data_IF_846402251983
#
_entry.id   IF_846402251983
#
_cell.length_a   1.000
_cell.length_b   1.000
_cell.length_c   1.000
_cell.angle_alpha   90.00
_cell.angle_beta   90.00
_cell.angle_gamma   90.00
#
_symmetry.space_group_name_H-M   'P 1'
#
loop_
_entity.id
_entity.type
_entity.pdbx_description
1 polymer ?
#
# COMPACT_ATOMS: atom_id res chain seq x y z
N UNK A 1 -42.22 -8.03 19.52
CA UNK A 1 -40.86 -7.32 18.32
C UNK A 1 -40.17 -9.08 17.90
N UNK A 2 -40.92 -9.59 16.96
CA UNK A 2 -40.35 -11.09 16.63
C UNK A 2 -40.73 -11.04 15.16
N UNK A 3 -40.52 -9.98 14.30
CA UNK A 3 -41.17 -9.96 12.90
C UNK A 3 -40.82 -9.12 11.26
N UNK A 4 -39.35 -9.32 11.96
CA UNK A 4 -38.73 -8.32 11.15
C UNK A 4 -37.48 -8.51 10.25
N UNK A 5 -36.68 -9.92 10.56
CA UNK A 5 -35.56 -10.68 10.42
C UNK A 5 -35.29 -11.80 9.46
N UNK A 6 -36.82 -12.43 8.95
CA UNK A 6 -37.29 -13.38 8.10
C UNK A 6 -37.05 -12.84 6.29
N UNK A 7 -37.23 -11.90 6.46
CA UNK A 7 -37.61 -11.56 4.87
C UNK A 7 -36.84 -10.85 4.02
N UNK A 8 -35.04 -10.65 4.75
CA UNK A 8 -34.21 -10.14 4.59
C UNK A 8 -33.29 -10.97 3.57
N UNK A 9 -32.96 -12.45 4.63
CA UNK A 9 -32.38 -13.56 3.81
C UNK A 9 -32.82 -13.84 2.78
N UNK A 10 -34.24 -14.20 2.52
CA UNK A 10 -34.62 -15.13 1.51
C UNK A 10 -34.49 -14.21 -0.07
N UNK A 11 -34.22 -13.10 -0.17
CA UNK A 11 -34.03 -12.47 -0.88
C UNK A 11 -32.06 -12.74 -1.34
N UNK A 12 -31.47 -12.32 -0.41
CA UNK A 12 -29.85 -12.95 -0.72
C UNK A 12 -29.77 -14.14 -1.32
N UNK A 13 -30.22 -15.11 -0.77
CA UNK A 13 -29.74 -16.81 -0.63
C UNK A 13 -30.06 -17.23 -2.45
N UNK A 14 -30.98 -16.45 -2.83
CA UNK A 14 -31.87 -17.00 -3.99
C UNK A 14 -30.59 -16.08 -5.42
N UNK A 15 -30.29 -14.99 -4.80
CA UNK A 15 -28.98 -14.05 -5.66
C UNK A 15 -27.51 -15.32 -5.93
N UNK A 16 -27.57 -15.36 -4.58
CA UNK A 16 -25.76 -16.83 -4.49
C UNK A 16 -26.47 -17.59 -4.75
N UNK A 17 -27.63 -18.34 -5.12
CA UNK A 17 -27.42 -19.89 -5.62
C UNK A 17 -27.44 -19.44 -7.37
N UNK A 18 -27.97 -19.00 -7.85
CA UNK A 18 -28.27 -18.25 -9.33
C UNK A 18 -26.95 -17.85 -9.70
N UNK A 19 -25.68 -16.76 -9.40
CA UNK A 19 -24.63 -17.12 -9.20
C UNK A 19 -23.80 -18.07 -9.45
N UNK A 20 -23.93 -18.75 -8.11
CA UNK A 20 -23.08 -20.08 -8.08
C UNK A 20 -23.67 -21.43 -9.33
N UNK A 21 -24.43 -20.86 -9.49
CA UNK A 21 -25.26 -21.64 -11.04
C UNK A 21 -24.39 -21.85 -12.09
N UNK A 22 -24.43 -20.49 -12.61
CA UNK A 22 -24.11 -19.57 -13.77
C UNK A 22 -22.74 -19.57 -13.34
N UNK A 23 -21.47 -19.40 -12.56
CA UNK A 23 -20.38 -19.96 -12.66
C UNK A 23 -19.51 -21.39 -12.60
N UNK A 24 -20.45 -22.45 -12.05
CA UNK A 24 -20.13 -23.35 -12.17
C UNK A 24 -20.77 -24.17 -13.61
N UNK A 25 -21.60 -23.51 -14.28
CA UNK A 25 -22.23 -23.76 -15.99
C UNK A 25 -20.86 -23.18 -17.04
N UNK A 26 -20.60 -21.93 -16.76
CA UNK A 26 -19.61 -21.51 -17.32
C UNK A 26 -18.61 -22.14 -17.30
N UNK A 27 -17.78 -22.57 -16.31
CA UNK A 27 -17.07 -23.59 -15.90
C UNK A 27 -16.32 -24.79 -16.38
N UNK A 28 -18.32 -25.33 -16.32
CA UNK A 28 -18.40 -26.61 -16.85
C UNK A 28 -18.42 -26.55 -18.84
N UNK A 29 -18.53 -25.44 -19.08
CA UNK A 29 -19.23 -25.35 -20.65
C UNK A 29 -17.15 -25.25 -20.78
N UNK A 30 -16.57 -24.26 -20.10
CA UNK A 30 -15.34 -24.11 -20.40
C UNK A 30 -14.17 -25.68 -20.68
N UNK A 31 -14.73 -26.07 -19.68
CA UNK A 31 -14.04 -27.65 -19.25
C UNK A 31 -14.57 -28.47 -20.42
N UNK A 32 -15.43 -28.70 -20.97
CA UNK A 32 -16.13 -29.53 -21.82
C UNK A 32 -15.75 -29.13 -23.53
N UNK A 33 -15.65 -27.73 -23.97
CA UNK A 33 -15.36 -27.36 -24.92
C UNK A 33 -13.74 -27.18 -25.23
N UNK A 34 -12.76 -28.29 -24.67
CA UNK A 34 -11.93 -28.64 -25.18
C UNK A 34 -11.70 -29.71 -26.55
N UNK A 35 -11.55 -29.08 -27.59
CA UNK A 35 -10.97 -29.88 -28.46
C UNK A 35 -9.46 -30.76 -28.89
N UNK A 36 -9.47 -31.57 -28.28
CA UNK A 36 -8.42 -32.27 -28.69
C UNK A 36 -7.66 -32.89 -29.86
N UNK A 37 -6.77 -32.26 -30.69
CA UNK A 37 -5.90 -33.01 -31.92
C UNK A 37 -6.00 -31.22 -32.59
N UNK A 38 -5.05 -31.02 -33.04
CA UNK A 38 -3.67 -31.17 -33.62
C UNK A 38 -2.99 -30.18 -34.30
N UNK A 39 -1.67 -30.64 -33.96
CA UNK A 39 -0.10 -30.44 -34.87
C UNK A 39 0.03 -29.03 -35.65
N UNK A 40 1.31 -28.06 -35.08
CA UNK A 40 2.59 -28.04 -35.62
C UNK A 40 3.20 -27.42 -34.82
N UNK A 41 4.60 -28.08 -34.36
CA UNK A 41 5.55 -27.56 -33.62
C UNK A 41 6.58 -26.96 -35.01
N UNK A 42 6.32 -25.55 -35.02
CA UNK A 42 7.44 -24.82 -35.97
C UNK A 42 8.47 -24.07 -35.19
N UNK A 43 9.30 -25.15 -35.10
CA UNK A 43 11.14 -24.62 -34.28
C UNK A 43 11.20 -22.76 -35.11
N UNK A 44 10.82 -21.87 -34.39
CA UNK A 44 11.59 -20.87 -34.89
C UNK A 44 13.21 -20.81 -34.18
N UNK A 45 14.02 -20.58 -35.00
CA UNK A 45 15.56 -21.18 -34.78
C UNK A 45 16.00 -19.22 -34.40
N UNK A 46 15.85 -19.31 -33.06
CA UNK A 46 16.68 -18.00 -32.30
C UNK A 46 18.22 -18.03 -33.06
N UNK A 47 18.23 -17.02 -33.74
CA UNK A 47 19.75 -16.55 -33.63
C UNK A 47 20.04 -15.65 -32.02
N UNK A 48 20.82 -16.60 -31.81
CA UNK A 48 21.66 -16.16 -30.74
C UNK A 48 22.38 -15.06 -30.54
N UNK A 49 21.99 -14.00 -30.48
CA UNK A 49 22.65 -12.40 -30.42
C UNK A 49 23.13 -11.85 -29.21
N UNK A 50 24.12 -12.10 -28.88
CA UNK A 50 24.72 -11.94 -27.58
C UNK A 50 24.22 -10.19 -27.38
N UNK A 51 23.82 -9.67 -26.69
CA UNK A 51 23.77 -8.15 -26.36
C UNK A 51 25.20 -7.68 -25.97
N UNK A 52 25.76 -6.54 -26.93
CA UNK A 52 27.05 -6.47 -25.92
C UNK A 52 26.70 -5.70 -24.61
N UNK A 53 27.74 -6.18 -23.61
CA UNK A 53 28.04 -5.81 -22.12
C UNK A 53 28.72 -4.26 -22.30
N UNK A 54 27.39 -3.39 -23.13
CA UNK A 54 27.92 -1.99 -22.47
C UNK A 54 27.10 -1.83 -21.16
N UNK A 55 27.56 -1.87 -19.92
CA UNK A 55 27.48 -1.07 -19.00
C UNK A 55 26.68 0.10 -19.20
N UNK A 56 25.27 0.79 -19.08
CA UNK A 56 25.55 1.80 -18.73
C UNK A 56 25.41 2.68 -17.13
N UNK A 57 26.99 3.49 -16.86
CA UNK A 57 26.99 3.81 -15.50
C UNK A 57 26.16 4.24 -15.46
N UNK A 58 25.63 4.55 -14.72
CA UNK A 58 24.21 5.48 -14.13
C UNK A 58 24.79 5.85 -13.02
N UNK A 59 25.34 7.14 -13.72
CA UNK A 59 25.10 8.35 -12.72
C UNK A 59 25.67 8.80 -11.05
N UNK A 60 26.75 8.35 -10.56
CA UNK A 60 27.14 8.95 -9.05
C UNK A 60 25.85 9.60 -8.26
N UNK A 61 25.60 10.32 -9.29
CA UNK A 61 23.82 11.64 -8.43
C UNK A 61 22.90 10.54 -7.85
N UNK A 62 22.80 9.63 -8.93
CA UNK A 62 21.09 8.57 -8.66
C UNK A 62 21.63 7.59 -7.49
N UNK A 63 22.75 7.09 -7.05
CA UNK A 63 23.44 6.61 -6.10
C UNK A 63 23.41 7.31 -4.96
N UNK A 64 24.23 8.34 -4.88
CA UNK A 64 24.08 9.26 -3.60
C UNK A 64 22.84 9.64 -3.60
N UNK A 65 21.56 9.37 -3.82
CA UNK A 65 20.22 10.02 -3.71
C UNK A 65 19.68 9.04 -3.30
N UNK A 66 19.60 7.80 -3.39
CA UNK A 66 19.05 6.43 -3.12
C UNK A 66 19.84 6.17 -1.49
N UNK A 67 21.00 6.68 -1.13
CA UNK A 67 21.58 6.55 -0.34
C UNK A 67 21.32 7.16 1.03
N UNK A 68 21.09 8.62 0.55
CA UNK A 68 20.58 9.62 1.28
C UNK A 68 19.10 9.21 1.82
N UNK A 69 18.10 8.88 0.69
CA UNK A 69 17.11 8.61 1.19
C UNK A 69 16.98 7.00 2.04
N UNK A 70 17.73 6.74 2.46
CA UNK A 70 17.69 5.31 3.17
C UNK A 70 18.15 5.81 4.57
N UNK A 71 19.05 6.47 4.44
CA UNK A 71 19.69 7.11 5.38
C UNK A 71 18.84 7.61 6.38
N UNK A 72 18.00 8.91 5.83
CA UNK A 72 17.04 9.50 6.56
C UNK A 72 15.59 8.79 6.44
N UNK A 73 15.55 7.72 5.77
CA UNK A 73 14.48 6.49 6.33
C UNK A 73 14.92 5.88 7.63
N UNK A 74 16.38 4.97 7.58
CA UNK A 74 16.73 4.40 9.04
C UNK A 74 16.72 5.49 10.28
N UNK A 75 16.94 6.78 10.12
CA UNK A 75 16.61 7.96 11.36
C UNK A 75 15.27 8.26 11.15
N UNK A 76 15.17 8.53 10.72
CA UNK A 76 12.93 8.09 11.01
C UNK A 76 12.62 7.15 11.81
N UNK A 77 12.91 5.97 11.38
CA UNK A 77 12.41 5.00 11.97
C UNK A 77 13.61 4.50 13.24
N UNK A 78 14.70 4.93 13.25
CA UNK A 78 15.19 4.71 14.63
C UNK A 78 14.75 5.38 16.03
N UNK A 79 13.94 6.82 15.34
CA UNK A 79 13.19 7.57 15.99
C UNK A 79 12.02 7.42 17.05
N UNK A 80 11.07 6.59 16.21
CA UNK A 80 9.84 5.79 16.58
C UNK A 80 9.93 4.47 16.68
N UNK A 81 11.55 3.63 16.94
CA UNK A 81 11.25 2.50 17.64
C UNK A 81 10.91 1.95 18.73
N UNK A 82 10.60 0.92 19.08
CA UNK A 82 10.68 -0.32 20.67
C UNK A 82 12.06 -0.74 20.73
N UNK A 83 12.55 -1.15 22.13
CA UNK A 83 13.72 -1.36 21.90
C UNK A 83 13.62 -3.06 20.90
N UNK A 84 12.57 -3.44 20.94
CA UNK A 84 12.82 -4.66 19.74
C UNK A 84 12.58 -4.08 17.78
N UNK A 85 13.07 -3.26 17.66
CA UNK A 85 12.93 -2.63 16.30
C UNK A 85 11.60 -2.36 16.13
N UNK A 86 10.25 -2.55 16.65
CA UNK A 86 9.06 -2.30 16.40
C UNK A 86 8.55 -0.84 16.14
N UNK A 87 8.18 -0.37 14.99
CA UNK A 87 7.52 0.46 15.15
C UNK A 87 6.23 0.73 14.17
N UNK A 88 4.48 1.48 15.11
CA UNK A 88 3.71 1.44 14.09
C UNK A 88 3.84 2.68 13.25
N UNK A 89 3.38 2.34 12.02
CA UNK A 89 3.60 2.96 10.40
C UNK A 89 2.10 3.10 10.31
N UNK A 90 1.48 4.54 10.28
CA UNK A 90 0.64 5.59 10.22
C UNK A 90 0.51 6.15 8.69
N UNK A 91 0.07 5.78 7.46
CA UNK A 91 0.44 6.39 5.95
C UNK A 91 -0.98 7.07 6.23
N UNK A 92 -0.60 8.47 5.99
CA UNK A 92 -1.08 9.70 5.73
C UNK A 92 -1.25 10.63 4.46
N UNK A 93 -2.16 11.24 3.61
CA UNK A 93 -2.21 12.24 2.43
C UNK A 93 -3.15 13.17 3.15
N UNK A 94 -3.27 14.13 2.42
CA UNK A 94 -3.88 16.02 2.87
C UNK A 94 -5.52 15.65 3.46
N UNK A 95 -6.01 14.66 2.61
CA UNK A 95 -7.68 14.40 2.94
C UNK A 95 -7.86 13.63 4.32
N UNK A 96 -6.48 13.36 5.06
CA UNK A 96 -6.62 13.13 6.06
C UNK A 96 -6.39 14.03 7.37
N UNK A 97 -5.63 15.44 6.97
CA UNK A 97 -5.41 16.45 8.21
C UNK A 97 -6.05 17.41 8.09
N UNK A 98 -6.93 17.40 6.50
CA UNK A 98 -8.20 18.57 6.60
C UNK A 98 -9.65 18.62 6.89
N UNK A 99 -10.01 19.62 6.75
CA UNK A 99 -11.31 19.67 7.26
C UNK A 99 -11.88 20.33 8.82
N UNK A 100 -12.93 20.37 9.44
CA UNK A 100 -13.31 20.93 10.29
C UNK A 100 -12.48 19.78 11.41
N UNK A 101 -12.78 18.60 11.52
CA UNK A 101 -12.26 17.45 12.23
C UNK A 101 -11.79 16.46 11.71
N UNK A 102 -9.82 16.66 11.34
CA UNK A 102 -9.65 16.18 10.28
C UNK A 102 -9.00 14.69 11.27
N UNK A 103 -9.09 13.70 10.43
CA UNK A 103 -9.15 12.23 10.90
C UNK A 103 -7.95 11.83 11.31
N UNK A 104 -6.90 12.18 11.22
CA UNK A 104 -5.27 12.00 12.39
C UNK A 104 -5.60 12.53 13.38
N UNK A 105 -6.23 14.06 13.90
CA UNK A 105 -6.65 14.27 14.96
C UNK A 105 -7.45 12.86 15.84
N UNK A 106 -8.38 12.63 15.24
CA UNK A 106 -9.22 11.93 15.92
C UNK A 106 -8.31 10.20 16.16
N UNK A 107 -7.59 9.90 15.18
CA UNK A 107 -6.36 8.57 15.37
C UNK A 107 -5.50 8.91 16.75
N UNK A 108 -5.19 10.50 16.95
CA UNK A 108 -4.00 10.67 17.80
C UNK A 108 -5.06 10.08 19.30
N UNK A 109 -6.53 11.02 19.18
CA UNK A 109 -7.15 11.23 20.58
C UNK A 109 -7.32 9.99 20.84
N UNK A 110 -7.31 8.78 19.77
CA UNK A 110 -8.07 6.71 20.21
C UNK A 110 -6.69 6.88 21.08
N UNK A 111 -5.27 7.21 20.70
CA UNK A 111 -4.35 7.00 21.68
C UNK A 111 -4.57 7.43 23.24
N UNK A 112 -4.86 9.07 23.05
CA UNK A 112 -4.97 9.48 23.92
C UNK A 112 -5.85 9.11 24.68
N UNK A 113 -7.20 8.51 25.15
CA UNK A 113 -8.52 8.16 25.33
C UNK A 113 -8.36 6.68 25.93
N UNK A 114 -7.26 5.75 25.01
CA UNK A 114 -7.09 4.60 25.12
C UNK A 114 -6.42 3.88 26.76
N UNK A 115 -6.94 2.91 27.50
CA UNK A 115 -6.31 2.54 28.24
C UNK A 115 -4.63 2.21 28.03
N UNK A 116 -3.51 2.79 28.72
CA UNK A 116 -2.38 2.10 28.29
C UNK A 116 -1.72 2.78 27.34
N UNK A 117 -2.46 2.97 25.73
CA UNK A 117 -2.35 3.53 24.54
C UNK A 117 -1.17 4.80 24.35
N UNK A 118 -1.49 5.67 25.46
CA UNK A 118 -1.38 6.91 25.18
C UNK A 118 0.63 6.45 24.82
N UNK A 119 1.61 5.81 25.66
CA UNK A 119 2.73 5.89 25.29
C UNK A 119 3.29 4.88 24.02
N UNK A 120 2.55 4.42 23.03
CA UNK A 120 2.11 4.23 21.72
C UNK A 120 2.89 5.71 20.43
N UNK A 121 2.43 6.32 20.94
CA UNK A 121 2.37 7.41 20.38
C UNK A 121 4.07 7.98 19.99
N UNK A 122 4.69 7.46 21.15
CA UNK A 122 6.32 7.86 20.72
C UNK A 122 6.49 7.02 19.43
N UNK A 123 6.26 5.66 19.61
CA UNK A 123 6.32 4.67 18.28
C UNK A 123 6.04 4.43 17.50
N UNK A 124 5.15 5.85 16.52
CA UNK A 124 4.48 5.91 15.97
C UNK A 124 4.79 7.07 14.67
N UNK A 125 5.39 6.08 13.88
CA UNK A 125 5.89 7.06 12.30
C UNK A 125 4.57 7.51 11.47
N UNK A 126 4.24 8.63 10.86
CA UNK A 126 3.72 8.62 10.01
C UNK A 126 3.98 9.39 9.01
N UNK A 127 3.43 8.38 8.28
CA UNK A 127 4.65 8.30 6.74
C UNK A 127 3.65 9.35 5.91
N UNK A 128 3.95 10.69 5.82
CA UNK A 128 3.15 11.55 4.87
C UNK A 128 3.28 11.46 3.36
N UNK A 129 2.52 11.30 2.09
CA UNK A 129 2.49 11.29 0.96
C UNK A 129 2.52 12.54 0.46
N UNK A 130 2.11 13.82 0.76
CA UNK A 130 2.04 15.02 0.17
C UNK A 130 2.98 16.21 1.48
N UNK A 131 3.11 17.35 0.94
CA UNK A 131 3.28 18.58 1.47
C UNK A 131 2.38 18.82 2.92
N UNK A 132 1.63 18.95 3.05
CA UNK A 132 0.29 19.51 3.78
C UNK A 132 0.21 18.67 5.28
N UNK A 133 0.46 17.38 4.43
CA UNK A 133 0.14 16.23 5.51
C UNK A 133 1.72 15.91 6.57
N UNK A 134 2.93 16.56 5.48
CA UNK A 134 3.85 16.69 6.10
C UNK A 134 3.84 17.44 7.56
N UNK A 135 3.48 19.00 6.73
CA UNK A 135 3.70 20.03 7.82
C UNK A 135 2.84 19.71 8.70
N UNK A 136 1.64 19.27 8.76
CA UNK A 136 0.47 19.13 9.44
C UNK A 136 1.53 17.71 10.98
N UNK A 137 2.05 16.97 10.73
CA UNK A 137 2.88 15.74 10.98
C UNK A 137 3.94 16.97 11.94
N UNK A 138 4.86 17.48 11.47
CA UNK A 138 5.26 18.40 12.37
C UNK A 138 5.13 19.14 12.98
N UNK A 139 3.85 19.62 13.12
CA UNK A 139 3.38 20.66 13.35
C UNK A 139 2.79 20.10 14.80
N UNK A 140 2.47 19.13 14.48
CA UNK A 140 2.03 17.67 15.91
C UNK A 140 3.32 17.37 16.76
N UNK A 141 4.73 17.60 16.30
CA UNK A 141 5.63 16.92 17.51
C UNK A 141 5.58 15.47 16.92
N UNK A 142 5.15 14.89 16.22
CA UNK A 142 5.45 13.38 15.84
C UNK A 142 6.39 12.80 15.08
N UNK A 143 6.76 12.10 15.01
CA UNK A 143 7.56 11.27 13.93
C UNK A 143 7.07 11.10 12.54
N UNK A 144 7.57 12.11 11.78
CA UNK A 144 7.06 12.32 10.32
C UNK A 144 8.10 11.81 9.49
N UNK A 145 8.23 10.89 8.35
CA UNK A 145 8.33 10.62 7.31
C UNK A 145 7.77 10.97 5.88
N UNK A 146 8.46 12.00 5.13
CA UNK A 146 8.08 12.37 4.00
C UNK A 146 7.87 11.10 2.87
N UNK A 147 7.35 10.72 2.23
CA UNK A 147 7.13 9.46 1.39
C UNK A 147 7.57 9.86 0.16
N UNK A 148 8.90 10.23 -0.79
CA UNK A 148 9.16 11.06 -1.94
C UNK A 148 9.10 9.69 -2.46
N UNK A 149 8.25 11.10 -3.54
CA UNK A 149 7.43 10.10 -5.13
C UNK A 149 8.69 11.30 -6.25
N UNK A 150 9.21 10.44 -7.14
CA UNK A 150 10.36 10.99 -7.66
C UNK A 150 9.69 12.00 -8.84
N UNK A 151 9.59 13.63 -8.34
CA UNK A 151 9.41 14.55 -9.16
C UNK A 151 7.73 14.35 -10.03
N UNK A 152 7.00 13.35 -9.22
CA UNK A 152 5.61 12.71 -10.35
C UNK A 152 4.75 13.55 -10.06
N UNK A 153 4.15 14.95 -10.22
CA UNK A 153 3.36 15.74 -10.05
C UNK A 153 2.00 14.95 -10.51
N UNK A 154 1.26 14.56 -9.37
CA UNK A 154 0.22 13.86 -9.39
C UNK A 154 -1.29 14.65 -9.99
N UNK A 155 -0.88 15.65 -10.85
CA UNK A 155 -1.94 16.44 -12.20
C UNK A 155 -2.45 15.40 -13.39
N UNK A 156 -2.82 14.53 -13.80
CA UNK A 156 -2.95 14.36 -14.67
C UNK A 156 -3.13 12.67 -14.73
N UNK A 157 -3.68 12.03 -15.85
CA UNK A 157 -4.15 10.70 -16.41
C UNK A 157 -3.35 10.29 -16.59
N UNK A 158 -2.50 9.01 -15.75
CA UNK A 158 -1.08 8.31 -16.12
C UNK A 158 -1.61 7.25 -16.55
N UNK A 159 -1.05 6.94 -18.06
CA UNK A 159 -1.19 5.67 -19.00
C UNK A 159 -0.69 4.70 -18.25
N UNK A 160 -1.96 3.80 -18.28
CA UNK A 160 -2.31 2.29 -17.83
C UNK A 160 -1.35 1.34 -18.05
N UNK A 161 -0.80 0.94 -16.99
CA UNK A 161 0.67 -0.34 -17.00
C UNK A 161 1.92 0.23 -17.63
N UNK A 162 2.17 2.04 -17.28
CA UNK A 162 3.52 2.45 -17.60
C UNK A 162 3.99 2.47 -16.40
N UNK A 163 5.54 2.57 -16.91
CA UNK A 163 6.49 2.43 -14.92
C UNK A 163 5.97 3.12 -14.05
N UNK A 164 5.83 4.27 -14.50
CA UNK A 164 5.18 5.45 -13.29
C UNK A 164 4.01 5.30 -12.25
N UNK A 165 3.12 4.57 -13.40
CA UNK A 165 1.90 3.67 -12.83
C UNK A 165 2.59 2.89 -11.79
N UNK A 166 3.25 1.48 -12.57
CA UNK A 166 3.12 0.87 -11.89
C UNK A 166 4.00 1.42 -10.24
N UNK A 167 4.99 1.76 -10.30
CA UNK A 167 5.82 2.79 -9.61
C UNK A 167 5.37 3.30 -8.47
N UNK A 168 4.30 4.12 -8.90
CA UNK A 168 2.71 4.89 -8.03
C UNK A 168 2.15 3.79 -7.21
N UNK A 169 1.57 2.97 -7.81
CA UNK A 169 0.99 1.84 -7.30
C UNK A 169 1.46 0.87 -6.09
N UNK A 170 2.75 0.93 -6.18
CA UNK A 170 3.81 -0.50 -5.28
C UNK A 170 4.71 0.49 -4.39
N UNK A 171 4.65 1.88 -4.59
CA UNK A 171 5.14 2.64 -3.41
C UNK A 171 5.16 2.45 -2.38
N UNK A 172 4.04 2.28 -1.67
CA UNK A 172 3.49 2.25 -0.40
C UNK A 172 4.12 0.59 0.14
N UNK A 173 3.68 -0.46 -0.78
CA UNK A 173 4.41 -1.75 -0.29
C UNK A 173 5.89 -2.08 -0.44
N UNK A 174 6.50 -1.20 -1.50
CA UNK A 174 7.56 -1.14 -1.61
C UNK A 174 8.79 0.02 -0.14
N UNK A 175 7.92 0.73 0.12
CA UNK A 175 8.32 1.00 1.19
C UNK A 175 8.10 0.19 2.18
N UNK A 176 7.13 -0.53 2.77
CA UNK A 176 7.13 -1.55 3.50
C UNK A 176 8.37 -2.38 3.62
N UNK A 177 8.40 -3.18 2.16
CA UNK A 177 9.57 -3.62 2.23
C UNK A 177 11.11 -3.19 2.72
N UNK A 178 11.09 -2.14 2.13
CA UNK A 178 12.44 -0.89 2.69
C UNK A 178 12.44 -1.01 4.19
N UNK A 179 11.66 -0.90 5.08
CA UNK A 179 11.54 -1.13 6.16
C UNK A 179 12.24 -2.42 7.44
N UNK A 180 11.65 -3.68 6.39
CA UNK A 180 11.92 -4.75 6.57
C UNK A 180 13.66 -5.02 6.31
N UNK A 181 13.92 -4.29 5.11
CA UNK A 181 14.96 -4.66 4.65
C UNK A 181 16.30 -4.01 5.60
N UNK A 182 15.88 -3.09 6.68
CA UNK A 182 16.46 -2.41 7.12
C UNK A 182 16.21 -2.99 8.63
N UNK A 183 15.56 -3.90 8.94
CA UNK A 183 15.80 -5.04 9.78
C UNK A 183 15.12 -4.23 10.95
N UNK A 184 13.73 -3.47 10.95
CA UNK A 184 12.71 -2.91 11.81
C UNK A 184 11.75 -3.90 11.64
N UNK A 185 11.04 -4.56 12.58
CA UNK A 185 9.38 -4.87 12.28
C UNK A 185 8.49 -4.00 12.52
N UNK A 186 7.35 -4.24 11.55
CA UNK A 186 6.12 -3.02 11.91
C UNK A 186 4.48 -3.51 11.80
N UNK A 187 4.29 -2.54 12.78
CA UNK A 187 2.60 -2.78 12.87
C UNK A 187 1.96 -1.61 11.56
N UNK A 188 1.51 -1.97 10.99
CA UNK A 188 0.90 -0.91 10.10
C UNK A 188 -0.78 -0.67 10.02
N UNK A 189 -1.27 0.59 9.99
CA UNK A 189 -2.22 0.82 10.38
C UNK A 189 -2.91 1.83 8.69
N UNK A 190 -3.29 0.69 7.71
CA UNK A 190 -4.12 1.34 6.68
C UNK A 190 -5.38 2.05 6.60
N UNK A 191 -5.71 1.93 7.54
CA UNK A 191 -7.58 2.49 7.73
C UNK A 191 -7.70 2.63 8.62
N UNK A 192 -7.89 4.13 9.11
CA UNK A 192 -8.39 4.78 10.55
C UNK A 192 -9.80 4.06 10.35
N UNK A 193 -10.19 2.68 10.88
CA UNK A 193 -11.10 2.30 11.32
C UNK A 193 -11.73 3.15 12.66
N UNK A 194 -12.87 3.77 11.92
CA UNK A 194 -13.39 4.68 13.41
C UNK A 194 -14.31 2.95 14.32
N UNK A 195 -14.12 3.38 15.80
CA UNK A 195 -14.89 2.29 16.44
C UNK A 195 -16.18 3.04 16.92
N UNK A 196 -16.81 2.59 15.85
CA UNK A 196 -18.16 3.75 16.35
C UNK A 196 -18.58 3.10 17.68
N UNK A 197 -18.69 3.02 18.87
CA UNK A 197 -19.10 2.99 20.05
C UNK A 197 -21.12 3.11 20.22
#
# INVERSE_FOLDING_TARGET
>A
MAECTKIFWAADFSHFLVYTLLFFGVFYILISTNPTQSNNSLISIFPTQNPPSHSPSMTNNSQNRMVHYRDKLDEALAGACTEDKTVIIAVVNKAYVEGDKPMLDLFLDGFWLGEGTRKLVKHLLIVTVDQTSYERCMFLGLHCYKLETDGVDFVGEKLYMSADFIKMMWRRTQFLGQVLKLGYSFIFTCRIVMFYG
#
